data_IF_449338881235
#
_entry.id   IF_449338881235
#
_cell.length_a   1.000
_cell.length_b   1.000
_cell.length_c   1.000
_cell.angle_alpha   90.00
_cell.angle_beta   90.00
_cell.angle_gamma   90.00
#
_symmetry.space_group_name_H-M   'P 1'
#
loop_
_entity.id
_entity.type
_entity.pdbx_description
1 polymer ?
#
# COMPACT_ATOMS: atom_id res chain seq x y z
N UNK A 1 -13.61 11.93 -77.44
CA UNK A 1 -13.98 12.37 -75.96
C UNK A 1 -13.47 10.84 -75.16
N UNK A 2 -12.19 11.40 -74.84
CA UNK A 2 -12.06 10.30 -73.85
C UNK A 2 -12.00 10.47 -72.95
N UNK A 3 -13.00 9.60 -72.06
CA UNK A 3 -13.31 9.64 -70.16
C UNK A 3 -12.41 9.08 -69.57
N UNK A 4 -11.58 9.92 -69.32
CA UNK A 4 -10.65 9.28 -67.96
C UNK A 4 -11.46 8.93 -66.54
N UNK A 5 -11.38 7.80 -66.19
CA UNK A 5 -11.91 7.32 -65.16
C UNK A 5 -10.99 6.97 -63.73
N UNK A 6 -11.03 8.18 -63.29
CA UNK A 6 -10.07 8.25 -61.79
C UNK A 6 -10.45 7.40 -61.04
N UNK A 7 -9.65 5.93 -60.70
CA UNK A 7 -9.69 5.12 -59.37
C UNK A 7 -9.86 5.94 -58.26
N UNK A 8 -9.83 6.26 -56.90
CA UNK A 8 -9.65 6.95 -56.16
C UNK A 8 -9.98 5.58 -54.91
N UNK A 9 -8.47 5.28 -54.66
CA UNK A 9 -7.83 4.60 -53.65
C UNK A 9 -8.34 4.66 -52.16
N UNK A 10 -8.96 4.73 -51.35
CA UNK A 10 -9.55 4.84 -49.81
C UNK A 10 -8.66 3.88 -49.24
N UNK A 11 -7.07 4.37 -48.75
CA UNK A 11 -6.75 4.18 -47.39
C UNK A 11 -7.39 3.64 -46.63
N UNK A 12 -7.99 2.65 -46.15
CA UNK A 12 -8.35 2.85 -44.47
C UNK A 12 -7.64 2.55 -44.16
N UNK A 13 -6.91 3.20 -43.03
CA UNK A 13 -6.18 3.58 -41.69
C UNK A 13 -6.48 2.31 -40.58
N UNK A 14 -5.99 1.22 -40.57
CA UNK A 14 -5.74 0.13 -39.25
C UNK A 14 -5.00 0.82 -38.10
N UNK A 15 -5.99 0.86 -37.29
CA UNK A 15 -5.66 1.46 -35.83
C UNK A 15 -4.46 0.45 -35.63
N UNK A 16 -2.97 1.35 -35.37
CA UNK A 16 -1.86 0.21 -35.38
C UNK A 16 -2.04 0.23 -33.76
N UNK A 17 -2.25 -0.63 -32.86
CA UNK A 17 -2.24 -0.89 -31.50
C UNK A 17 -0.95 -0.92 -31.13
N UNK A 18 0.20 -0.28 -31.25
CA UNK A 18 1.47 0.08 -30.52
C UNK A 18 1.06 -0.69 -28.93
N UNK A 19 1.99 -1.36 -28.57
CA UNK A 19 1.83 -2.15 -27.01
C UNK A 19 2.43 -1.38 -26.66
N UNK A 20 1.54 -0.96 -25.15
CA UNK A 20 1.78 -0.10 -24.05
C UNK A 20 3.45 -0.46 -23.36
N UNK A 21 4.26 0.36 -23.68
CA UNK A 21 5.82 0.33 -22.09
C UNK A 21 5.10 0.78 -20.85
N UNK A 22 5.41 0.00 -20.23
CA UNK A 22 5.36 -0.13 -18.64
C UNK A 22 7.07 0.19 -17.96
N UNK A 23 6.99 1.24 -17.10
CA UNK A 23 8.32 1.61 -16.30
C UNK A 23 8.15 2.16 -15.06
N UNK A 24 9.04 2.34 -14.34
CA UNK A 24 9.04 3.07 -12.85
C UNK A 24 7.78 2.53 -12.08
N UNK A 25 7.11 3.85 -11.72
CA UNK A 25 5.93 3.98 -11.03
C UNK A 25 4.69 4.14 -12.05
N UNK A 26 3.60 2.83 -11.91
CA UNK A 26 2.53 2.71 -13.11
C UNK A 26 1.40 2.92 -12.32
N UNK A 27 1.12 3.68 -10.55
CA UNK A 27 -0.22 3.40 -10.03
C UNK A 27 -0.08 4.47 -9.64
N UNK A 28 -1.58 5.35 -9.52
CA UNK A 28 -1.92 5.91 -8.22
C UNK A 28 -2.16 6.10 -7.03
N UNK A 29 -2.38 6.55 -5.89
CA UNK A 29 -2.58 6.43 -4.45
C UNK A 29 -3.56 6.84 -3.96
N UNK A 30 -4.46 6.65 -3.27
CA UNK A 30 -5.37 7.61 -2.44
C UNK A 30 -5.28 7.19 -0.84
N UNK A 31 -5.98 7.82 0.19
CA UNK A 31 -6.53 7.48 1.46
C UNK A 31 -8.23 7.29 1.20
N UNK A 32 -8.72 5.86 1.84
CA UNK A 32 -10.06 6.09 2.09
C UNK A 32 -10.35 6.76 3.12
N UNK A 33 -10.93 7.68 2.62
CA UNK A 33 -11.95 9.04 3.74
C UNK A 33 -13.45 8.27 4.27
N UNK A 34 -14.11 7.71 3.29
CA UNK A 34 -15.59 6.98 3.64
C UNK A 34 -15.66 5.99 2.66
N UNK A 35 -16.64 5.48 2.92
CA UNK A 35 -17.61 4.39 1.57
C UNK A 35 -19.12 4.37 1.52
N UNK A 36 -19.52 4.32 0.99
CA UNK A 36 -21.34 3.77 0.96
C UNK A 36 -21.79 2.90 -0.38
N UNK A 37 -22.00 1.79 -0.20
CA UNK A 37 -22.90 0.65 -1.32
C UNK A 37 -24.33 1.00 -1.97
N UNK A 38 -24.67 2.44 -1.48
CA UNK A 38 -26.20 2.55 -2.19
C UNK A 38 -26.38 4.56 -2.15
N UNK A 39 -25.52 4.88 -3.46
CA UNK A 39 -24.97 4.45 -4.58
C UNK A 39 -23.22 3.75 -3.91
N UNK A 40 -22.45 3.11 -4.69
CA UNK A 40 -21.41 2.29 -4.80
C UNK A 40 -20.80 3.43 -5.19
N UNK A 41 -19.80 4.64 -3.73
CA UNK A 41 -19.17 5.35 -3.96
C UNK A 41 -17.81 5.33 -2.56
N UNK A 42 -16.91 5.76 -3.13
CA UNK A 42 -15.39 6.06 -2.01
C UNK A 42 -15.69 7.92 -2.10
N UNK A 43 -15.00 8.34 -0.86
CA UNK A 43 -14.48 9.35 -0.80
C UNK A 43 -13.35 9.05 -0.77
N UNK A 44 -12.22 9.53 -1.43
CA UNK A 44 -10.39 9.72 -1.57
C UNK A 44 -9.86 10.90 -0.42
N UNK A 45 -8.63 10.91 -0.45
CA UNK A 45 -8.44 12.15 0.32
C UNK A 45 -7.76 13.44 -1.26
N UNK A 46 -7.52 12.67 -2.16
CA UNK A 46 -7.38 13.55 -3.35
C UNK A 46 -7.44 13.03 -4.32
N UNK A 47 -9.10 13.05 -4.90
CA UNK A 47 -9.54 12.57 -6.24
C UNK A 47 -8.88 12.79 -7.34
N UNK A 48 -7.77 13.49 -7.56
CA UNK A 48 -7.12 14.32 -8.64
C UNK A 48 -6.30 13.51 -9.27
N UNK A 49 -5.77 12.70 -8.83
CA UNK A 49 -4.95 11.30 -9.37
C UNK A 49 -5.59 10.57 -9.96
N UNK A 50 -6.70 10.97 -9.50
CA UNK A 50 -7.81 9.65 -10.36
C UNK A 50 -8.37 9.52 -11.64
N UNK A 51 -8.87 8.72 -12.61
CA UNK A 51 -9.76 9.17 -13.48
C UNK A 51 -10.83 8.10 -13.76
N UNK A 52 -11.96 8.59 -14.41
CA UNK A 52 -13.05 7.48 -15.24
C UNK A 52 -12.85 6.58 -15.74
N UNK A 53 -12.71 5.19 -15.75
CA UNK A 53 -12.72 3.65 -16.39
C UNK A 53 -10.99 3.56 -15.78
N UNK A 54 -10.61 3.82 -14.91
CA UNK A 54 -9.41 3.39 -13.97
C UNK A 54 -9.90 2.38 -13.22
N UNK A 55 -9.00 1.00 -13.36
CA UNK A 55 -9.06 -0.31 -12.23
C UNK A 55 -8.41 0.58 -11.16
N UNK A 56 -9.36 -0.09 -10.07
CA UNK A 56 -8.45 0.39 -8.57
C UNK A 56 -8.99 -0.90 -7.45
N UNK A 57 -7.57 -0.63 -7.00
CA UNK A 57 -7.79 -1.84 -5.77
C UNK A 57 -7.85 -1.20 -4.48
N UNK A 58 -8.85 -1.38 -3.61
CA UNK A 58 -8.99 -0.78 -2.57
C UNK A 58 -8.80 -1.93 -1.05
N UNK A 59 -7.58 -1.56 -0.45
CA UNK A 59 -7.35 -2.41 -0.24
C UNK A 59 -6.64 -2.00 1.91
N UNK A 60 -6.74 -2.67 2.69
CA UNK A 60 -6.60 -2.33 4.17
C UNK A 60 -5.66 -2.38 4.39
N UNK A 61 -4.52 -1.57 4.73
CA UNK A 61 -3.00 -2.06 5.22
C UNK A 61 -2.60 -2.49 6.42
N UNK A 62 -4.23 -1.96 7.55
CA UNK A 62 -4.09 -1.91 9.13
C UNK A 62 -5.41 -2.53 9.88
N UNK A 63 -4.87 -1.42 10.97
CA UNK A 63 -5.97 -1.71 11.80
C UNK A 63 -6.52 -2.63 13.08
N UNK A 64 -5.15 -3.93 12.49
CA UNK A 64 -5.24 -5.20 13.71
C UNK A 64 -5.09 -5.07 15.12
N UNK A 65 -5.92 -5.81 16.45
CA UNK A 65 -5.62 -5.55 17.21
C UNK A 65 -4.22 -6.57 17.76
N UNK A 66 -3.65 -6.06 18.45
CA UNK A 66 -2.95 -7.13 19.46
C UNK A 66 -3.02 -7.06 21.04
N UNK A 67 -2.35 -7.82 21.14
CA UNK A 67 -1.94 -8.28 23.30
C UNK A 67 -1.05 -7.09 23.26
N UNK A 68 -1.35 -6.43 24.21
CA UNK A 68 -0.31 -5.44 24.86
C UNK A 68 0.18 -5.60 26.37
N UNK A 69 -0.01 -6.69 26.96
CA UNK A 69 0.37 -7.31 27.85
C UNK A 69 2.02 -7.04 27.90
N UNK A 70 2.33 -6.67 28.50
CA UNK A 70 3.81 -6.28 28.83
C UNK A 70 4.86 -7.69 29.17
N UNK A 71 4.12 -9.28 28.26
CA UNK A 71 4.68 -10.22 28.67
C UNK A 71 4.79 -11.11 27.06
N UNK A 72 4.98 -12.35 26.91
CA UNK A 72 5.92 -13.04 26.04
C UNK A 72 4.26 -13.12 24.91
N UNK A 73 3.03 -12.60 24.91
CA UNK A 73 2.23 -12.88 24.06
C UNK A 73 2.05 -11.24 23.69
N UNK A 74 2.93 -9.81 23.89
CA UNK A 74 2.93 -8.90 22.98
C UNK A 74 3.22 -8.86 21.50
N UNK A 75 2.23 -8.25 21.27
CA UNK A 75 2.33 -8.38 19.32
C UNK A 75 1.42 -9.62 19.07
N UNK A 76 1.03 -10.52 19.67
CA UNK A 76 -0.01 -11.51 19.35
C UNK A 76 -1.53 -10.59 18.43
N UNK A 77 -1.45 -10.87 17.43
CA UNK A 77 -2.74 -10.49 16.72
C UNK A 77 -4.12 -11.28 17.39
N UNK A 78 -4.66 -10.67 17.58
CA UNK A 78 -6.06 -10.94 18.69
C UNK A 78 -7.30 -10.76 17.42
N UNK A 79 -7.32 -9.90 16.51
CA UNK A 79 -8.32 -9.03 15.85
C UNK A 79 -7.30 -8.64 14.26
N UNK A 80 -7.85 -9.58 13.48
CA UNK A 80 -6.95 -8.32 12.22
C UNK A 80 -8.02 -7.38 11.73
N UNK A 81 -9.14 -6.50 12.07
CA UNK A 81 -10.02 -6.55 11.91
C UNK A 81 -10.05 -5.76 10.31
N UNK A 82 -10.03 -6.73 9.31
CA UNK A 82 -9.81 -6.02 8.19
C UNK A 82 -8.87 -6.11 7.66
N UNK A 83 -7.74 -5.64 8.32
CA UNK A 83 -6.19 -6.00 7.56
C UNK A 83 -6.26 -6.65 6.68
N UNK A 84 -5.52 -6.23 5.52
CA UNK A 84 -5.02 -7.55 4.32
C UNK A 84 -6.27 -8.03 3.16
N UNK A 85 -7.63 -7.53 3.94
CA UNK A 85 -9.00 -7.15 3.09
C UNK A 85 -8.93 -6.63 1.64
N UNK A 86 -9.01 -6.66 1.14
CA UNK A 86 -8.88 -5.81 -0.37
C UNK A 86 -9.96 -6.44 -1.58
N UNK A 87 -10.35 -5.42 -2.12
CA UNK A 87 -11.28 -5.92 -3.46
C UNK A 87 -10.79 -4.70 -4.67
N UNK A 88 -11.13 -5.73 -6.11
CA UNK A 88 -11.21 -4.86 -7.22
C UNK A 88 -12.70 -3.85 -7.92
N UNK A 89 -12.16 -3.02 -8.02
CA UNK A 89 -13.24 -2.50 -8.82
C UNK A 89 -12.81 -1.31 -10.25
N UNK A 90 -13.82 -0.49 -10.62
CA UNK A 90 -13.33 -0.02 -11.58
C UNK A 90 -14.22 1.23 -10.99
N UNK A 91 -13.89 2.56 -11.81
CA UNK A 91 -14.34 3.84 -11.22
C UNK A 91 -15.48 4.43 -12.32
N UNK A 92 -16.61 4.39 -12.05
CA UNK A 92 -17.20 4.37 -13.18
C UNK A 92 -17.77 6.45 -13.60
N UNK A 93 -17.44 7.04 -12.41
CA UNK A 93 -17.32 8.61 -12.59
C UNK A 93 -16.50 9.37 -11.27
N UNK A 94 -16.32 10.43 -11.50
CA UNK A 94 -15.92 11.17 -10.27
C UNK A 94 -16.48 12.59 -10.30
N UNK A 95 -16.43 13.26 -8.41
CA UNK A 95 -16.31 14.36 -8.34
C UNK A 95 -15.75 14.83 -7.58
N UNK A 96 -15.17 15.95 -7.55
CA UNK A 96 -13.93 16.44 -6.85
C UNK A 96 -13.01 15.00 -6.03
N UNK A 97 -13.44 14.90 -4.73
CA UNK A 97 -12.49 13.52 -4.34
C UNK A 97 -14.04 12.26 -4.46
N UNK A 98 -15.15 12.25 -4.72
CA UNK A 98 -15.78 11.09 -4.71
C UNK A 98 -15.39 10.45 -6.16
N UNK A 99 -15.26 9.07 -6.03
CA UNK A 99 -15.56 8.15 -6.49
C UNK A 99 -16.58 7.21 -6.81
N UNK A 100 -17.10 6.95 -7.98
CA UNK A 100 -18.38 6.41 -8.30
C UNK A 100 -17.80 5.29 -8.62
N UNK A 101 -18.17 3.83 -8.17
CA UNK A 101 -17.44 2.63 -8.56
C UNK A 101 -18.96 1.59 -9.23
N UNK A 102 -18.13 0.90 -10.00
CA UNK A 102 -18.96 0.21 -10.79
C UNK A 102 -19.55 -0.77 -10.27
N UNK A 103 -19.58 -1.23 -9.19
CA UNK A 103 -19.60 -2.53 -8.33
C UNK A 103 -20.01 -1.95 -7.04
N UNK A 104 -20.67 -2.71 -6.15
CA UNK A 104 -20.49 -2.05 -4.30
C UNK A 104 -19.95 -2.93 -3.50
N UNK A 105 -19.18 -2.71 -2.92
CA UNK A 105 -18.03 -3.58 -2.06
C UNK A 105 -18.36 -4.38 -1.49
N UNK A 106 -18.26 -5.34 -1.17
CA UNK A 106 -18.87 -6.63 0.00
C UNK A 106 -18.40 -6.37 1.34
N UNK A 107 -16.84 -5.37 1.22
CA UNK A 107 -16.77 -5.07 2.64
C UNK A 107 -16.52 -3.70 3.42
N UNK A 108 -16.83 -3.67 4.32
CA UNK A 108 -16.78 -2.17 5.29
C UNK A 108 -14.90 -2.14 5.49
N UNK A 109 -14.58 -1.53 5.01
CA UNK A 109 -13.18 -0.51 4.61
C UNK A 109 -12.94 0.57 5.86
N UNK A 110 -11.72 0.20 6.59
CA UNK A 110 -11.59 1.02 7.94
C UNK A 110 -10.72 2.55 7.30
N UNK A 111 -11.53 3.84 7.43
CA UNK A 111 -11.07 4.69 7.22
C UNK A 111 -9.35 5.45 7.21
N UNK A 112 -8.60 5.77 6.59
CA UNK A 112 -6.69 6.51 7.51
C UNK A 112 -5.96 5.00 7.38
N UNK A 113 -6.83 3.72 6.95
CA UNK A 113 -6.44 2.36 7.46
C UNK A 113 -6.29 1.67 5.81
N UNK A 114 -6.81 2.40 5.05
CA UNK A 114 -7.33 1.66 3.56
C UNK A 114 -6.51 2.89 2.76
N UNK A 115 -6.03 2.20 1.85
CA UNK A 115 -5.62 2.68 0.66
C UNK A 115 -6.15 2.37 -0.19
N UNK A 116 -6.54 3.44 -1.64
CA UNK A 116 -6.54 2.68 -3.15
C UNK A 116 -6.26 2.97 -3.77
N UNK A 117 -5.35 1.87 -4.42
CA UNK A 117 -4.70 2.21 -5.51
C UNK A 117 -5.01 2.12 -6.86
N UNK A 118 -4.99 3.06 -8.19
CA UNK A 118 -5.26 3.17 -8.92
C UNK A 118 -4.52 2.73 -10.34
N UNK A 119 -4.97 1.87 -11.47
CA UNK A 119 -4.22 1.68 -12.37
C UNK A 119 -4.88 2.11 -13.70
N UNK A 120 -3.96 2.18 -14.92
CA UNK A 120 -4.60 2.01 -16.39
C UNK A 120 -5.04 0.57 -16.16
N UNK A 121 -6.34 0.39 -17.35
CA UNK A 121 -6.24 -1.08 -17.94
C UNK A 121 -5.72 -0.89 -19.01
N UNK A 122 -5.10 -1.99 -19.35
CA UNK A 122 -4.44 -2.40 -20.73
C UNK A 122 -4.42 -3.43 -21.61
N UNK A 123 -4.82 -3.08 -22.62
CA UNK A 123 -5.24 -4.41 -23.30
C UNK A 123 -3.99 -5.31 -23.28
N UNK A 124 -2.91 -5.07 -23.78
CA UNK A 124 -1.36 -5.57 -24.00
C UNK A 124 -0.78 -4.18 -23.69
N UNK A 125 0.40 -4.90 -22.82
CA UNK A 125 1.54 -4.44 -22.13
C UNK A 125 2.79 -4.72 -22.63
N UNK A 126 4.28 -3.97 -22.13
CA UNK A 126 5.43 -4.85 -21.92
C UNK A 126 6.23 -3.85 -21.13
N UNK A 127 6.64 -4.68 -19.90
CA UNK A 127 7.68 -3.86 -18.97
C UNK A 127 8.87 -3.67 -19.68
N UNK A 128 9.47 -2.63 -19.85
CA UNK A 128 10.39 -2.17 -20.54
C UNK A 128 11.83 -2.30 -19.49
N UNK A 129 11.12 -1.52 -18.51
CA UNK A 129 12.06 -1.55 -17.50
C UNK A 129 11.59 -1.93 -15.67
N UNK A 130 12.20 -1.92 -14.93
CA UNK A 130 11.71 -2.42 -13.27
C UNK A 130 10.76 -1.76 -12.75
N UNK A 131 9.26 -2.44 -12.71
CA UNK A 131 8.36 -1.78 -12.15
C UNK A 131 8.59 -1.43 -10.68
N UNK A 132 8.37 -0.77 -9.91
CA UNK A 132 8.15 -0.32 -8.44
C UNK A 132 6.79 0.12 -7.45
N UNK A 133 6.90 -0.32 -6.65
CA UNK A 133 5.46 0.39 -5.96
C UNK A 133 5.98 1.85 -5.29
N UNK A 134 5.23 2.80 -5.29
CA UNK A 134 5.78 4.16 -4.04
C UNK A 134 6.14 3.22 -3.22
N UNK A 135 7.13 3.22 -2.55
CA UNK A 135 7.45 3.29 -0.84
C UNK A 135 6.15 3.39 0.02
N UNK A 136 5.70 2.51 1.35
CA UNK A 136 5.28 2.44 1.71
C UNK A 136 5.35 4.31 3.37
N UNK A 137 4.55 4.70 2.96
CA UNK A 137 4.79 5.98 3.88
C UNK A 137 3.87 6.02 5.18
N UNK A 138 3.37 5.08 5.37
CA UNK A 138 2.62 4.91 6.65
C UNK A 138 0.83 5.34 6.61
N UNK A 139 0.74 5.82 4.88
CA UNK A 139 -0.70 6.15 4.70
C UNK A 139 -0.90 5.51 3.04
N UNK A 140 -0.02 5.10 2.25
CA UNK A 140 0.09 5.15 1.23
C UNK A 140 1.03 4.27 0.56
N UNK A 141 1.17 3.33 -0.88
CA UNK A 141 2.63 3.05 -1.29
C UNK A 141 2.52 1.44 -0.99
N UNK A 142 3.75 0.76 -1.45
CA UNK A 142 3.79 -0.73 -0.90
C UNK A 142 3.02 -1.51 -1.72
N UNK A 143 2.72 -0.83 -2.49
CA UNK A 143 1.45 -1.86 -3.27
C UNK A 143 1.91 -1.70 -5.34
N UNK A 144 2.06 -2.83 -5.76
CA UNK A 144 1.68 -2.24 -7.46
C UNK A 144 0.40 -3.10 -7.83
N UNK A 145 -0.20 -2.61 -8.51
CA UNK A 145 -1.24 -3.26 -9.21
C UNK A 145 -1.20 -2.79 -10.58
N UNK A 146 -1.35 -4.21 -11.40
CA UNK A 146 -1.19 -3.69 -13.20
C UNK A 146 -2.53 -4.66 -13.21
N UNK A 147 -3.39 -4.23 -14.02
CA UNK A 147 -4.58 -4.92 -14.88
C UNK A 147 -4.41 -4.46 -16.43
N UNK A 148 -4.06 -5.78 -16.85
CA UNK A 148 -4.09 -6.16 -18.47
C UNK A 148 -5.00 -7.47 -18.50
N UNK A 149 -5.95 -6.85 -19.60
CA UNK A 149 -6.77 -8.03 -20.31
C UNK A 149 -6.50 -8.88 -21.16
N UNK A 150 -5.58 -8.90 -21.78
CA UNK A 150 -4.91 -9.70 -23.01
C UNK A 150 -3.60 -10.13 -22.67
N UNK A 151 -2.60 -9.55 -22.58
CA UNK A 151 -1.17 -9.90 -22.40
C UNK A 151 0.13 -8.73 -21.67
N UNK A 152 0.11 -9.50 -20.91
CA UNK A 152 1.50 -8.60 -19.94
C UNK A 152 2.21 -9.35 -20.31
N UNK A 153 3.28 -8.58 -20.94
CA UNK A 153 4.94 -9.34 -21.57
C UNK A 153 6.51 -8.90 -20.46
N UNK A 154 6.74 -9.58 -19.41
CA UNK A 154 7.75 -8.71 -18.88
C UNK A 154 9.56 -9.13 -18.98
N UNK A 155 9.72 -7.90 -19.81
CA UNK A 155 10.86 -8.27 -20.35
C UNK A 155 12.21 -7.18 -19.05
N UNK A 156 11.75 -7.06 -18.09
CA UNK A 156 12.32 -6.38 -17.06
C UNK A 156 11.59 -6.73 -15.73
N UNK A 157 12.52 -6.42 -14.80
CA UNK A 157 11.72 -7.13 -13.09
C UNK A 157 10.71 -6.46 -12.55
N UNK A 158 10.11 -6.91 -11.63
CA UNK A 158 9.10 -6.11 -11.43
C UNK A 158 9.85 -5.88 -9.19
N UNK A 159 9.90 -5.13 -8.68
CA UNK A 159 10.97 -4.81 -7.47
C UNK A 159 9.92 -4.44 -6.27
N UNK A 160 9.51 -4.87 -5.54
CA UNK A 160 9.06 -4.18 -4.36
C UNK A 160 9.63 -4.20 -3.21
N UNK A 161 10.85 -4.65 -3.34
CA UNK A 161 12.12 -5.18 -1.97
C UNK A 161 11.84 -3.73 -1.37
N UNK A 162 11.76 -3.45 0.01
CA UNK A 162 11.87 -2.78 1.14
C UNK A 162 10.47 -1.66 0.56
N UNK A 163 9.70 -1.63 0.02
CA UNK A 163 8.95 -0.87 -0.47
C UNK A 163 7.63 -0.70 0.61
N UNK A 164 7.48 -1.70 1.56
CA UNK A 164 6.66 -2.29 2.72
C UNK A 164 6.74 -1.44 3.85
N UNK A 165 5.95 -2.26 4.83
CA UNK A 165 6.19 -1.18 6.04
C UNK A 165 7.61 -0.72 6.64
N UNK A 166 7.94 0.17 6.89
CA UNK A 166 8.83 1.04 7.79
C UNK A 166 9.92 -0.13 8.80
N UNK A 167 10.81 -0.12 8.38
CA UNK A 167 11.48 -0.53 9.77
C UNK A 167 11.24 0.31 11.19
N UNK A 168 11.88 0.00 12.31
CA UNK A 168 11.86 0.87 13.58
C UNK A 168 13.25 1.66 13.09
N UNK A 169 12.99 2.85 13.97
CA UNK A 169 13.67 4.15 13.63
C UNK A 169 14.83 3.98 14.75
N UNK A 170 16.01 4.09 13.95
CA UNK A 170 17.18 3.98 14.45
C UNK A 170 17.52 5.00 15.75
N UNK A 171 17.48 4.99 17.18
CA UNK A 171 17.73 5.81 18.41
C UNK A 171 18.60 5.67 18.92
N UNK A 172 19.49 6.78 19.64
CA UNK A 172 20.57 6.40 20.55
C UNK A 172 19.94 7.13 21.01
N UNK A 173 20.53 6.59 22.34
CA UNK A 173 20.00 7.59 23.82
C UNK A 173 21.40 7.56 24.25
N UNK A 174 21.37 9.17 25.32
CA UNK A 174 22.51 9.55 25.93
C UNK A 174 21.88 8.93 27.30
N UNK A 175 23.21 8.92 28.03
CA UNK A 175 23.22 8.42 29.15
C UNK A 175 22.69 6.51 29.81
N UNK A 176 22.95 5.62 28.74
CA UNK A 176 22.74 4.40 28.81
C UNK A 176 23.36 3.53 30.38
N UNK A 177 22.92 2.94 30.93
CA UNK A 177 23.41 1.75 31.77
C UNK A 177 24.14 0.54 31.12
N UNK A 178 25.66 0.51 31.18
CA UNK A 178 25.63 -0.81 30.96
C UNK A 178 26.13 -1.92 32.19
N UNK A 179 25.44 -1.67 33.15
CA UNK A 179 25.61 -2.37 34.36
C UNK A 179 24.77 -3.73 34.56
N UNK A 180 25.60 -4.88 34.63
CA UNK A 180 24.86 -6.18 34.81
C UNK A 180 23.89 -6.38 35.60
N UNK A 181 23.60 -5.62 36.71
CA UNK A 181 22.49 -5.52 37.45
C UNK A 181 21.31 -4.58 36.99
N UNK A 182 21.35 -4.08 35.92
CA UNK A 182 20.21 -3.56 35.18
C UNK A 182 19.73 -4.25 34.48
N UNK A 183 18.08 -4.73 34.79
CA UNK A 183 17.25 -6.06 34.10
C UNK A 183 16.78 -5.07 32.72
N UNK A 184 16.57 -5.10 32.10
CA UNK A 184 15.90 -5.03 30.20
C UNK A 184 15.14 -6.18 29.34
N UNK A 185 14.14 -6.50 30.53
CA UNK A 185 13.35 -8.03 30.18
C UNK A 185 12.09 -7.65 30.00
N UNK A 186 11.44 -6.22 30.14
CA UNK A 186 10.14 -6.08 29.08
C UNK A 186 9.89 -6.29 28.37
N UNK A 187 9.08 -6.84 27.70
CA UNK A 187 8.22 -6.83 26.15
C UNK A 187 8.42 -5.54 25.46
N UNK A 188 7.65 -4.50 26.55
CA UNK A 188 7.80 -2.65 25.65
C UNK A 188 7.69 -1.87 26.74
N UNK A 189 8.46 -0.70 26.38
CA UNK A 189 8.73 0.52 27.11
C UNK A 189 8.42 1.48 26.01
N UNK A 190 8.03 2.68 26.72
CA UNK A 190 7.81 4.36 26.57
C UNK A 190 8.86 4.60 25.64
N UNK A 191 8.27 5.69 24.18
CA UNK A 191 9.72 6.16 23.87
C UNK A 191 10.48 6.63 24.77
N UNK A 192 11.75 6.92 24.51
CA UNK A 192 12.81 7.35 25.22
C UNK A 192 13.37 6.43 26.48
N UNK A 193 12.90 5.77 26.53
CA UNK A 193 13.53 4.47 27.60
C UNK A 193 14.45 4.03 26.69
N UNK A 194 15.70 3.90 27.38
CA UNK A 194 17.11 3.45 26.77
C UNK A 194 17.24 2.06 27.12
N UNK A 195 16.22 1.15 27.64
CA UNK A 195 15.55 -0.52 27.58
C UNK A 195 15.71 -0.86 26.43
N UNK A 196 15.11 -0.39 25.49
CA UNK A 196 14.49 -0.71 23.97
C UNK A 196 14.93 0.18 22.88
N UNK A 197 14.84 -0.27 21.74
CA UNK A 197 14.68 0.22 20.50
C UNK A 197 13.23 0.28 19.73
N UNK A 198 13.07 1.43 18.92
CA UNK A 198 12.11 1.19 18.25
C UNK A 198 11.44 0.03 17.51
N UNK A 199 10.40 -0.29 17.80
CA UNK A 199 9.03 -1.69 16.80
C UNK A 199 9.33 -1.07 15.65
N UNK A 200 9.14 -2.01 14.44
CA UNK A 200 8.66 -1.49 13.21
C UNK A 200 7.43 -1.29 12.94
N UNK A 201 6.62 -0.88 12.17
CA UNK A 201 5.35 -0.69 11.32
C UNK A 201 4.85 -2.12 10.95
N UNK A 202 3.88 -2.46 11.79
CA UNK A 202 2.94 -3.60 11.13
C UNK A 202 1.69 -3.23 10.96
N UNK A 203 0.77 -3.96 10.64
CA UNK A 203 -1.06 -4.00 10.43
C UNK A 203 -1.44 -3.43 11.62
N UNK A 204 -1.21 -3.66 12.54
CA UNK A 204 -1.30 -3.05 14.04
C UNK A 204 -0.71 -1.31 14.41
N UNK A 205 -1.46 -1.00 14.70
CA UNK A 205 -1.60 0.67 15.27
C UNK A 205 -0.36 0.59 16.18
N UNK A 206 0.37 1.51 16.64
CA UNK A 206 1.77 1.58 17.38
C UNK A 206 0.82 2.08 18.54
N UNK A 207 0.98 1.44 20.17
CA UNK A 207 0.73 1.29 21.56
C UNK A 207 1.19 2.63 21.77
N UNK A 208 0.26 3.64 22.42
CA UNK A 208 0.85 4.49 23.13
C UNK A 208 1.68 3.95 23.93
N UNK A 209 3.16 4.49 24.96
CA UNK A 209 3.82 3.99 25.93
C UNK A 209 4.20 2.65 25.55
N UNK A 210 4.40 2.21 24.66
CA UNK A 210 4.63 0.26 24.32
C UNK A 210 5.77 0.45 22.74
N UNK A 211 6.18 1.54 22.49
CA UNK A 211 6.50 2.07 20.99
C UNK A 211 7.59 1.53 20.63
N UNK A 212 8.56 1.02 21.94
CA UNK A 212 10.04 0.69 21.90
C UNK A 212 10.00 -0.85 22.81
N UNK A 213 11.01 -1.67 22.51
CA UNK A 213 11.14 -3.21 23.01
C UNK A 213 11.18 -4.37 22.13
N UNK A 214 11.38 -5.40 22.67
CA UNK A 214 11.96 -6.67 21.61
C UNK A 214 10.33 -7.21 21.15
N UNK A 215 9.19 -7.02 22.15
CA UNK A 215 7.74 -7.80 21.84
C UNK A 215 7.16 -7.12 20.08
N UNK A 216 7.42 -7.72 19.73
CA UNK A 216 6.75 -7.31 18.31
C UNK A 216 5.54 -6.42 18.66
N UNK A 217 5.28 -5.92 17.14
CA UNK A 217 4.30 -4.64 17.00
C UNK A 217 3.78 -5.21 15.61
N UNK A 218 2.73 -6.94 15.91
CA UNK A 218 2.52 -7.11 15.24
C UNK A 218 3.11 -7.95 14.13
N UNK A 219 3.12 -7.87 12.90
CA UNK A 219 4.17 -8.23 11.64
C UNK A 219 5.28 -7.43 11.72
N UNK A 220 5.17 -6.14 12.16
CA UNK A 220 6.24 -4.95 12.01
C UNK A 220 7.51 -5.46 12.85
N UNK A 221 7.77 -6.32 13.68
CA UNK A 221 8.81 -6.85 14.46
C UNK A 221 8.86 -6.03 15.33
N UNK A 222 9.95 -6.25 16.63
CA UNK A 222 10.14 -5.66 17.81
C UNK A 222 11.82 -5.21 17.58
N UNK A 223 12.02 -3.78 18.55
CA UNK A 223 13.25 -3.30 18.43
C UNK A 223 14.89 -3.80 19.05
N UNK A 224 14.08 -4.96 19.98
CA UNK A 224 14.79 -6.01 20.90
C UNK A 224 15.02 -4.55 22.01
N UNK A 225 15.98 -5.49 22.97
CA UNK A 225 16.04 -4.62 24.30
C UNK A 225 17.55 -3.98 24.68
N UNK A 226 17.58 -3.11 25.15
CA UNK A 226 18.92 -2.26 24.92
C UNK A 226 19.38 -1.06 24.23
N UNK A 227 19.36 -0.24 24.23
CA UNK A 227 19.80 0.71 22.90
C UNK A 227 20.55 0.13 21.73
N UNK A 228 20.22 0.88 20.44
CA UNK A 228 20.99 0.22 19.48
C UNK A 228 20.59 -1.27 18.73
N UNK A 229 19.43 -1.84 19.44
CA UNK A 229 19.50 -2.96 18.89
C UNK A 229 18.03 -3.15 17.92
N UNK A 230 17.59 -4.28 16.94
CA UNK A 230 17.18 -3.79 16.22
C UNK A 230 16.16 -5.36 15.83
N UNK A 231 15.32 -5.28 14.76
CA UNK A 231 14.68 -6.96 14.54
C UNK A 231 13.15 -6.15 14.36
N UNK A 232 12.53 -4.92 14.46
CA UNK A 232 11.31 -4.42 13.45
C UNK A 232 11.77 -3.53 12.66
#
# INVERSE_FOLDING_TARGET
MNNFFGVLLLLAGLPLVAQTDLSGLVNVYGILQSQSNCPPTIWVSDGTVFAPGMAILIIQMGNATIDTDNSNRFGNITDLNGSGRYEYNRIRGISGNELELENSLLHTYTPQRTQVVGSRIYSSATVTETLRPQPWNGTTGGVLFVECTDRLTLNADVDASGAGCRGGEAVVYDNISCSVLTFNRAYSYATGNWRGAPKGEGIAPFVSGAEVGRGPQANGGGGGNNHNSGGG
#
